data_IF_121416162871
#
_entry.id   IF_121416162871
#
_cell.length_a   1.000
_cell.length_b   1.000
_cell.length_c   1.000
_cell.angle_alpha   90.00
_cell.angle_beta   90.00
_cell.angle_gamma   90.00
#
_symmetry.space_group_name_H-M   'P 1'
#
loop_
_entity.id
_entity.type
_entity.pdbx_description
1 polymer ?
#
# COMPACT_ATOMS: atom_id res chain seq x y z
N UNK A 1 11.08 43.76 -40.49
CA UNK A 1 9.75 42.75 -40.08
C UNK A 1 9.24 42.05 -38.91
N UNK A 2 9.24 43.00 -38.00
CA UNK A 2 9.33 41.66 -37.15
C UNK A 2 7.85 40.83 -36.46
N UNK A 3 8.21 39.26 -36.42
CA UNK A 3 7.39 38.52 -35.85
C UNK A 3 7.06 38.42 -34.80
N UNK A 4 6.14 39.05 -34.22
CA UNK A 4 5.60 38.89 -32.82
C UNK A 4 5.23 37.07 -32.90
N UNK A 5 6.35 36.56 -32.08
CA UNK A 5 5.65 35.07 -31.74
C UNK A 5 4.63 35.48 -30.23
N UNK A 6 3.41 35.38 -31.00
CA UNK A 6 2.17 35.37 -29.79
C UNK A 6 2.36 33.58 -29.32
N UNK A 7 3.10 33.64 -28.32
CA UNK A 7 3.14 32.95 -27.24
C UNK A 7 1.71 33.07 -26.30
N UNK A 8 1.18 31.47 -26.79
CA UNK A 8 0.18 30.93 -26.26
C UNK A 8 0.19 30.79 -24.89
N UNK A 9 0.21 31.32 -23.63
CA UNK A 9 0.01 31.29 -22.44
C UNK A 9 -0.67 30.03 -21.79
N UNK A 10 -0.29 28.98 -22.05
CA UNK A 10 -1.15 27.61 -21.60
C UNK A 10 -1.19 28.07 -20.51
N UNK A 11 -2.45 28.27 -20.42
CA UNK A 11 -3.65 28.33 -18.96
C UNK A 11 -4.03 27.18 -18.08
N UNK A 12 -3.49 26.35 -18.33
CA UNK A 12 -3.39 25.02 -17.72
C UNK A 12 -2.11 24.76 -16.78
N UNK A 13 -2.49 24.57 -15.50
CA UNK A 13 -1.83 24.41 -14.16
C UNK A 13 -1.55 22.82 -14.21
N UNK A 14 -1.26 22.01 -14.10
CA UNK A 14 -1.24 20.65 -13.79
C UNK A 14 -0.65 20.49 -12.13
N UNK A 15 -1.48 19.61 -11.49
CA UNK A 15 -0.53 19.53 -9.88
C UNK A 15 -0.91 18.10 -9.62
N UNK A 16 0.19 17.41 -9.66
CA UNK A 16 -0.21 15.99 -9.22
C UNK A 16 -0.55 15.93 -7.71
N UNK A 17 -1.50 14.50 -7.67
CA UNK A 17 -2.17 14.17 -6.36
C UNK A 17 -1.35 12.74 -6.26
N UNK A 18 -0.57 12.83 -5.63
CA UNK A 18 0.45 11.55 -4.64
C UNK A 18 -0.34 10.67 -4.06
N UNK A 19 -0.85 9.46 -5.06
CA UNK A 19 -1.59 8.38 -4.49
C UNK A 19 -1.31 7.74 -3.41
N UNK A 20 -1.37 6.26 -3.60
CA UNK A 20 -1.04 5.25 -2.35
C UNK A 20 0.65 5.02 -2.54
N UNK A 21 1.27 5.17 -3.73
CA UNK A 21 2.97 5.10 -3.82
C UNK A 21 3.28 5.77 -3.02
N UNK A 22 3.08 5.87 -1.42
CA UNK A 22 3.81 6.78 -0.56
C UNK A 22 4.96 6.06 0.08
N UNK A 23 6.44 6.43 0.58
CA UNK A 23 7.16 5.59 1.62
C UNK A 23 6.64 4.95 2.43
N UNK A 24 5.56 5.68 3.52
CA UNK A 24 4.64 5.05 4.41
C UNK A 24 4.16 4.08 4.49
N UNK A 25 3.13 3.92 2.89
CA UNK A 25 2.33 2.88 2.70
C UNK A 25 3.41 1.47 2.28
N UNK A 26 4.49 1.81 1.35
CA UNK A 26 5.86 0.37 1.54
C UNK A 26 6.20 0.32 2.71
N UNK A 27 6.23 1.25 3.50
CA UNK A 27 6.83 0.90 4.70
C UNK A 27 5.76 0.04 5.77
N UNK A 28 4.61 0.50 5.70
CA UNK A 28 3.41 -0.44 6.39
C UNK A 28 3.54 -1.40 6.12
N UNK A 29 3.08 -1.59 4.77
CA UNK A 29 3.29 -3.03 3.56
C UNK A 29 4.18 -4.11 4.17
N UNK A 30 5.22 -3.45 4.24
CA UNK A 30 6.42 -4.91 4.58
C UNK A 30 6.75 -4.89 5.68
N UNK A 31 6.20 -4.28 6.80
CA UNK A 31 6.04 -4.84 8.40
C UNK A 31 4.69 -5.80 8.50
N UNK A 32 3.47 -5.49 8.10
CA UNK A 32 2.65 -6.46 7.60
C UNK A 32 2.64 -7.38 7.13
N UNK A 33 3.52 -7.15 5.88
CA UNK A 33 3.74 -8.58 5.25
C UNK A 33 4.54 -9.70 6.15
N UNK A 34 5.53 -9.11 6.94
CA UNK A 34 6.73 -9.79 7.63
C UNK A 34 5.99 -10.44 9.05
N UNK A 35 5.05 -9.73 9.35
CA UNK A 35 4.37 -9.84 10.66
C UNK A 35 3.09 -11.03 10.52
N UNK A 36 2.16 -10.78 9.08
CA UNK A 36 1.21 -11.97 9.48
C UNK A 36 2.61 -13.41 8.47
N UNK A 37 3.41 -12.87 7.64
CA UNK A 37 3.54 -14.16 7.41
C UNK A 37 4.44 -15.30 8.34
N UNK A 38 5.23 -14.35 9.29
CA UNK A 38 5.58 -15.23 10.75
C UNK A 38 4.53 -15.83 11.65
N UNK A 39 3.06 -15.10 11.81
CA UNK A 39 2.28 -15.91 12.26
C UNK A 39 1.49 -17.13 11.88
N UNK A 40 1.40 -16.72 10.71
CA UNK A 40 1.41 -17.66 9.64
C UNK A 40 2.02 -19.51 9.54
N UNK A 41 3.02 -18.88 9.60
CA UNK A 41 4.62 -19.79 9.87
C UNK A 41 4.48 -20.45 11.47
N UNK A 42 4.41 -19.56 11.98
CA UNK A 42 4.51 -19.98 12.98
C UNK A 42 3.49 -20.93 13.75
N UNK A 43 1.96 -20.27 13.11
CA UNK A 43 0.58 -21.42 13.38
C UNK A 43 1.19 -22.59 12.69
N UNK A 44 1.37 -22.75 11.25
CA UNK A 44 1.50 -23.93 10.68
C UNK A 44 2.78 -24.47 10.79
N UNK A 45 3.76 -24.27 11.77
CA UNK A 45 4.99 -25.14 12.28
C UNK A 45 4.30 -26.14 13.75
N UNK A 46 3.30 -25.22 14.76
CA UNK A 46 2.89 -25.87 15.82
C UNK A 46 2.01 -27.04 15.14
N UNK A 47 1.07 -26.79 14.35
CA UNK A 47 0.16 -27.45 13.49
C UNK A 47 1.41 -29.01 13.16
N UNK A 48 2.23 -29.22 12.14
CA UNK A 48 2.88 -29.86 11.58
C UNK A 48 4.10 -30.43 12.41
N UNK A 49 4.35 -29.56 13.65
CA UNK A 49 5.53 -30.13 14.91
C UNK A 49 6.73 -29.85 13.89
N UNK A 50 7.12 -29.11 12.98
CA UNK A 50 8.17 -28.53 11.71
C UNK A 50 8.44 -27.69 12.40
N UNK A 51 9.91 -26.88 12.38
CA UNK A 51 10.36 -25.94 12.75
C UNK A 51 10.55 -24.94 11.22
N UNK A 52 9.54 -24.29 10.97
CA UNK A 52 9.24 -23.82 9.82
C UNK A 52 9.89 -22.37 9.81
N UNK A 53 9.95 -22.31 11.63
CA UNK A 53 10.60 -20.50 11.35
C UNK A 53 12.67 -20.68 11.37
N UNK A 54 13.35 -20.11 11.24
CA UNK A 54 14.40 -19.81 11.13
C UNK A 54 14.94 -19.78 12.58
N UNK A 55 14.24 -19.32 13.42
CA UNK A 55 14.55 -18.49 14.32
C UNK A 55 13.46 -18.84 15.78
N UNK A 56 13.65 -19.93 16.49
CA UNK A 56 12.21 -20.28 17.84
C UNK A 56 11.90 -21.47 17.84
N UNK A 57 12.05 -22.11 19.03
CA UNK A 57 11.67 -24.11 19.23
C UNK A 57 10.12 -24.02 18.99
N UNK A 58 9.46 -23.36 17.80
CA UNK A 58 8.21 -23.44 17.43
C UNK A 58 7.22 -24.72 17.40
N UNK A 59 8.02 -26.25 17.48
CA UNK A 59 7.86 -27.67 17.98
C UNK A 59 7.12 -27.72 19.12
N UNK A 60 6.99 -26.83 20.04
CA UNK A 60 7.48 -26.80 21.63
C UNK A 60 5.64 -26.24 21.78
N UNK A 61 5.10 -25.76 20.73
CA UNK A 61 4.16 -24.80 20.82
C UNK A 61 3.19 -25.31 21.12
N UNK A 62 2.11 -25.47 22.15
CA UNK A 62 0.35 -26.12 22.35
C UNK A 62 -0.36 -25.49 20.77
N UNK A 63 -0.79 -26.46 19.75
CA UNK A 63 -1.24 -26.02 18.82
C UNK A 63 -2.75 -25.41 19.17
N UNK A 64 -3.53 -25.83 20.62
CA UNK A 64 -4.20 -25.46 20.64
C UNK A 64 -5.12 -24.96 22.29
N UNK A 65 -5.00 -23.85 22.26
CA UNK A 65 -5.74 -22.56 21.58
C UNK A 65 -4.64 -21.72 20.66
N UNK A 66 -3.56 -21.37 21.37
CA UNK A 66 -2.31 -20.52 21.21
C UNK A 66 -1.78 -20.74 19.11
N UNK A 67 -1.54 -21.54 19.25
CA UNK A 67 -1.89 -22.07 17.25
C UNK A 67 -2.56 -21.52 16.69
N UNK A 68 -3.46 -21.84 16.99
CA UNK A 68 -4.60 -21.85 15.87
C UNK A 68 -5.36 -20.22 15.90
N UNK A 69 -5.09 -19.51 17.04
CA UNK A 69 -4.45 -18.04 17.11
C UNK A 69 -3.82 -17.01 16.40
N UNK A 70 -2.40 -17.71 16.44
CA UNK A 70 -1.11 -17.06 15.41
C UNK A 70 -1.78 -17.46 13.86
N UNK A 71 -2.73 -18.79 13.54
CA UNK A 71 -2.80 -18.80 12.44
C UNK A 71 -3.82 -17.95 11.97
N UNK A 72 -4.96 -18.19 12.36
CA UNK A 72 -6.11 -17.12 12.58
C UNK A 72 -5.45 -15.51 12.35
N UNK A 73 -5.11 -14.52 13.04
CA UNK A 73 -3.95 -13.69 12.75
C UNK A 73 -3.03 -13.71 11.52
N UNK A 74 -2.55 -14.65 11.26
CA UNK A 74 -1.59 -14.57 10.41
C UNK A 74 -1.98 -14.76 8.96
N UNK A 75 -3.39 -15.06 8.73
CA UNK A 75 -4.20 -14.97 7.63
C UNK A 75 -4.85 -13.89 7.53
N UNK A 76 -5.16 -13.59 8.13
CA UNK A 76 -5.90 -12.14 8.28
C UNK A 76 -4.32 -10.96 8.24
N UNK A 77 -3.26 -11.17 8.90
CA UNK A 77 -2.01 -10.42 8.43
C UNK A 77 -1.69 -10.71 6.96
N UNK A 78 -1.90 -11.42 5.93
CA UNK A 78 -1.27 -12.05 4.87
C UNK A 78 -2.27 -11.20 3.87
N UNK A 79 -3.55 -11.38 4.22
CA UNK A 79 -4.79 -10.53 3.42
C UNK A 79 -4.71 -9.59 3.54
N UNK A 80 -4.83 -8.44 4.72
CA UNK A 80 -4.63 -7.19 4.89
C UNK A 80 -2.89 -6.95 4.03
N UNK A 81 -1.76 -7.61 4.20
CA UNK A 81 -0.41 -7.20 3.28
C UNK A 81 -0.86 -7.48 1.68
N UNK A 82 -1.53 -8.57 1.40
CA UNK A 82 -1.86 -8.38 0.04
C UNK A 82 -2.19 -7.46 -0.39
N UNK A 83 -3.94 -7.33 0.34
CA UNK A 83 -4.61 -5.40 -0.03
C UNK A 83 -3.61 -4.50 -0.45
N UNK A 84 -2.96 -4.31 0.80
CA UNK A 84 -1.83 -3.38 0.64
C UNK A 84 -0.77 -2.82 -0.43
N UNK A 85 -0.75 -3.91 -0.86
CA UNK A 85 0.27 -4.20 -2.35
C UNK A 85 -0.08 -3.93 -3.27
N UNK A 86 -1.73 -4.40 -3.57
CA UNK A 86 -2.58 -4.34 -4.53
C UNK A 86 -2.84 -2.70 -4.65
N UNK A 87 -3.26 -2.21 -3.41
CA UNK A 87 -3.46 -0.27 -3.41
C UNK A 87 -2.30 0.28 -3.64
N UNK A 88 -1.06 -0.29 -3.44
CA UNK A 88 0.21 0.61 -4.11
C UNK A 88 0.47 0.28 -5.15
N UNK A 89 -0.01 -0.94 -5.88
CA UNK A 89 0.50 -1.62 -7.01
C UNK A 89 -0.62 -1.20 -8.57
N UNK A 90 -1.88 -0.60 -7.86
CA UNK A 90 -2.55 0.13 -8.92
C UNK A 90 -2.46 1.65 -8.50
N UNK A 91 -1.86 2.15 -7.73
CA UNK A 91 -1.67 3.76 -7.36
C UNK A 91 -3.20 4.17 -7.25
N UNK A 92 -3.93 3.76 -6.29
CA UNK A 92 -4.81 3.91 -5.45
C UNK A 92 -5.05 5.59 -5.52
N UNK A 93 -5.92 6.46 -5.61
CA UNK A 93 -5.65 7.67 -5.40
C UNK A 93 -4.71 8.75 -5.81
N UNK A 94 -4.02 7.97 -6.71
CA UNK A 94 -2.98 8.87 -7.84
C UNK A 94 -3.57 9.72 -9.02
N UNK A 95 -2.82 10.77 -9.43
CA UNK A 95 -3.97 11.39 -10.50
C UNK A 95 -3.29 13.07 -10.60
N UNK A 96 -3.75 13.64 -11.41
CA UNK A 96 -3.19 15.13 -11.95
C UNK A 96 -4.33 15.83 -11.58
N UNK A 97 -4.91 17.38 -11.32
CA UNK A 97 -5.91 17.88 -11.08
C UNK A 97 -5.57 18.78 -12.30
N UNK A 98 -6.11 19.36 -13.32
CA UNK A 98 -5.92 20.46 -14.18
C UNK A 98 -6.48 21.48 -13.97
N UNK A 99 -6.04 22.40 -13.65
CA UNK A 99 -6.58 24.27 -13.80
C UNK A 99 -6.79 24.62 -14.76
N UNK A 100 -7.66 25.02 -15.44
CA UNK A 100 -7.84 25.97 -16.62
C UNK A 100 -8.38 27.27 -16.33
N UNK A 101 -7.16 28.21 -16.33
CA UNK A 101 -7.29 29.61 -16.36
C UNK A 101 -8.47 30.53 -16.87
N UNK A 102 -8.61 30.29 -17.85
CA UNK A 102 -9.77 30.88 -18.17
C UNK A 102 -11.28 30.82 -18.14
N UNK A 103 -11.56 29.69 -17.37
CA UNK A 103 -12.93 29.44 -16.76
C UNK A 103 -12.77 30.32 -15.46
N UNK A 104 -12.15 30.77 -14.71
CA UNK A 104 -12.13 31.51 -13.60
C UNK A 104 -12.48 33.00 -13.55
N UNK A 105 -12.49 33.66 -14.62
CA UNK A 105 -12.46 35.01 -14.45
C UNK A 105 -14.38 35.49 -14.92
N UNK A 106 -15.37 34.40 -15.32
CA UNK A 106 -16.19 34.81 -15.29
C UNK A 106 -17.78 34.31 -14.87
N UNK A 107 -17.26 34.15 -13.36
CA UNK A 107 -18.70 33.99 -12.87
C UNK A 107 -18.95 35.22 -11.78
N UNK A 108 -18.51 35.61 -11.85
CA UNK A 108 -18.97 37.26 -10.81
C UNK A 108 -18.67 38.01 -11.74
N UNK A 109 -19.83 38.56 -12.66
CA UNK A 109 -20.69 39.81 -12.56
C UNK A 109 -21.85 39.57 -13.17
#
# INVERSE_FOLDING_TARGET
>A
MTASITQRESSTICQSVLGSRRFSNYWLATIVSIGGTGFLLAGLSSYFKVDLLPVGNTTQLVFIPQGVAMMFYGIAGVLLALYLWMVILWDVGGGYNKFDKEKGSRAHR
#
